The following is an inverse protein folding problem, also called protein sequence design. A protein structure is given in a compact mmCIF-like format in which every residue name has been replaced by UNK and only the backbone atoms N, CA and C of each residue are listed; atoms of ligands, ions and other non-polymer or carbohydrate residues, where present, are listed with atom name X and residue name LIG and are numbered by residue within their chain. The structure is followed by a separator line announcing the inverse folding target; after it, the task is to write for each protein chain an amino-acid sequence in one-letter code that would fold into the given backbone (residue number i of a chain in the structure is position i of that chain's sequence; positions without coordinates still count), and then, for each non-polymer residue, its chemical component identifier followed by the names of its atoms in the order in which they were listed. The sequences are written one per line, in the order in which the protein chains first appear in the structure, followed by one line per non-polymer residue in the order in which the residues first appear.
data_IF_065936315856
#
_entry.id   IF_065936315856
#
_cell.length_a   1.000
_cell.length_b   1.000
_cell.length_c   1.000
_cell.angle_alpha   90.00
_cell.angle_beta   90.00
_cell.angle_gamma   90.00
#
_symmetry.space_group_name_H-M   'P 1'
#
loop_
_entity.id
_entity.type
_entity.pdbx_description
1 polymer ?
#
# COMPACT_ATOMS: atom_id res chain seq x y z
N UNK A 1 1.32 -5.74 21.24
CA UNK A 1 2.20 -5.12 20.13
C UNK A 1 2.31 -5.21 18.95
N UNK A 2 2.02 -4.47 18.04
CA UNK A 2 2.40 -4.39 16.85
C UNK A 2 3.73 -4.30 16.64
N UNK A 3 3.62 -5.53 15.53
CA UNK A 3 5.24 -5.58 14.78
C UNK A 3 5.50 -4.22 14.37
N UNK A 4 6.77 -3.52 13.63
CA UNK A 4 6.62 -2.52 12.54
C UNK A 4 6.42 -3.13 11.23
N UNK A 5 5.64 -2.46 10.66
CA UNK A 5 5.69 -3.16 9.38
C UNK A 5 6.72 -2.99 8.32
N UNK A 6 7.05 -4.07 7.29
CA UNK A 6 8.23 -4.39 6.39
C UNK A 6 8.14 -3.34 5.40
N UNK A 7 8.99 -2.82 5.32
CA UNK A 7 8.81 -2.40 3.72
C UNK A 7 9.03 -3.38 2.78
N UNK A 8 7.62 -3.46 1.38
CA UNK A 8 7.01 -4.68 0.56
C UNK A 8 8.27 -4.83 -0.90
N UNK A 9 9.22 -5.32 -1.25
CA UNK A 9 9.37 -5.30 -2.27
C UNK A 9 8.16 -4.74 -3.86
N UNK A 10 8.77 -4.46 -4.41
CA UNK A 10 8.03 -3.76 -5.38
C UNK A 10 6.80 -4.86 -5.89
N UNK A 11 7.12 -5.83 -6.34
CA UNK A 11 6.45 -7.02 -6.63
C UNK A 11 5.18 -6.90 -6.27
N UNK A 12 5.50 -7.33 -4.61
CA UNK A 12 4.62 -7.67 -3.49
C UNK A 12 3.34 -6.30 -2.94
N UNK A 13 4.22 -5.18 -3.48
CA UNK A 13 3.25 -3.66 -3.39
C UNK A 13 2.36 -3.94 -4.21
N UNK A 14 3.22 -4.24 -5.20
CA UNK A 14 1.64 -4.04 -6.40
C UNK A 14 0.55 -5.03 -6.36
N UNK A 15 0.70 -5.70 -5.52
CA UNK A 15 -0.04 -6.85 -5.62
C UNK A 15 -1.12 -6.11 -4.19
N UNK A 16 -0.48 -5.62 -3.42
CA UNK A 16 -1.33 -4.86 -2.02
C UNK A 16 -1.86 -3.70 -2.95
N UNK A 17 -1.87 -3.25 -3.68
CA UNK A 17 -2.41 -2.37 -4.09
C UNK A 17 -3.28 -2.24 -4.87
N UNK A 18 -3.26 -3.02 -5.50
CA UNK A 18 -4.95 -4.10 -6.11
C UNK A 18 -5.63 -4.35 -5.15
N UNK A 19 -4.71 -4.91 -4.11
CA UNK A 19 -5.97 -5.51 -3.06
C UNK A 19 -6.81 -4.78 -2.54
N UNK A 20 -5.94 -3.04 -1.75
CA UNK A 20 -6.70 -2.21 -1.56
C UNK A 20 -7.79 -1.31 -2.41
N UNK A 21 -7.53 -1.62 -3.28
CA UNK A 21 -8.50 -0.95 -4.01
C UNK A 21 -9.63 -1.96 -4.38
N UNK A 22 -10.07 -3.04 -4.31
CA UNK A 22 -10.93 -3.86 -3.88
C UNK A 22 -11.39 -4.32 -2.81
N UNK A 23 -13.14 -3.60 -2.78
CA UNK A 23 -13.68 -4.18 -1.95
C UNK A 23 -13.74 -5.80 -0.69
N UNK A 24 -13.31 -5.42 0.59
CA UNK A 24 -12.95 -6.79 0.85
C UNK A 24 -12.27 -7.69 0.49
N UNK A 25 -12.53 -8.70 -0.31
CA UNK A 25 -11.46 -9.37 -0.53
C UNK A 25 -11.40 -10.04 -2.55
N UNK A 26 -10.60 -10.78 -2.56
CA UNK A 26 -10.76 -10.92 -4.31
C UNK A 26 -9.89 -12.08 -4.63
N UNK A 27 -10.46 -12.74 -5.77
CA UNK A 27 -10.22 -14.22 -6.06
C UNK A 27 -8.19 -14.21 -6.67
N UNK A 28 -7.51 -15.24 -7.01
CA UNK A 28 -6.22 -15.30 -7.55
C UNK A 28 -6.12 -14.73 -8.95
N UNK A 29 -7.48 -15.06 -9.35
CA UNK A 29 -7.71 -14.57 -10.93
C UNK A 29 -7.52 -12.83 -11.15
N UNK A 30 -8.54 -12.39 -10.45
CA UNK A 30 -8.86 -10.90 -10.10
C UNK A 30 -7.73 -10.29 -10.06
N UNK A 31 -6.58 -10.37 -9.36
CA UNK A 31 -5.51 -10.05 -8.87
C UNK A 31 -4.26 -10.26 -10.26
N UNK A 32 -4.69 -11.64 -10.62
CA UNK A 32 -3.62 -11.77 -12.07
C UNK A 32 -4.17 -10.86 -12.95
N UNK A 33 -5.00 -10.79 -13.40
CA UNK A 33 -5.74 -9.71 -14.65
C UNK A 33 -5.59 -8.32 -14.61
N UNK A 34 -5.65 -8.01 -13.14
CA UNK A 34 -5.40 -6.87 -12.32
C UNK A 34 -3.73 -6.05 -12.92
N UNK A 35 -3.28 -7.35 -12.65
CA UNK A 35 -1.48 -7.23 -12.94
C UNK A 35 -0.99 -7.36 -13.72
N UNK A 36 -1.35 -7.76 -14.78
CA UNK A 36 -0.90 -7.84 -16.26
C UNK A 36 -1.25 -6.51 -16.99
N UNK A 37 -1.53 -5.58 -16.34
CA UNK A 37 -1.47 -3.61 -16.68
C UNK A 37 -0.21 -3.14 -16.29
N UNK A 38 0.26 -3.56 -14.86
CA UNK A 38 1.08 -3.31 -14.32
C UNK A 38 2.33 -3.82 -14.21
N UNK A 39 2.50 -4.88 -14.20
CA UNK A 39 3.85 -6.10 -13.96
C UNK A 39 3.41 -7.51 -14.56
N UNK A 40 3.51 -7.26 -16.43
CA UNK A 40 2.64 -8.77 -16.55
C UNK A 40 3.77 -10.17 -15.81
N UNK A 41 3.34 -10.86 -15.19
CA UNK A 41 4.00 -12.34 -15.05
C UNK A 41 3.00 -13.52 -14.83
N UNK A 42 3.07 -14.65 -14.90
CA UNK A 42 2.45 -16.20 -14.52
C UNK A 42 1.60 -16.27 -14.05
N UNK A 43 1.30 -16.99 -13.30
CA UNK A 43 -0.24 -17.31 -12.45
C UNK A 43 0.45 -17.59 -11.24
N UNK A 44 1.59 -19.17 -11.40
CA UNK A 44 2.99 -19.34 -10.97
C UNK A 44 3.37 -18.24 -10.06
N UNK A 45 4.15 -17.16 -11.04
CA UNK A 45 4.46 -16.00 -9.92
C UNK A 45 3.62 -15.25 -9.15
N UNK A 46 2.36 -15.16 -9.53
CA UNK A 46 1.19 -14.86 -8.50
C UNK A 46 1.04 -15.25 -6.97
N UNK A 47 1.03 -16.76 -7.22
CA UNK A 47 1.14 -17.77 -6.10
C UNK A 47 2.00 -17.58 -4.96
N UNK A 48 3.50 -16.99 -5.77
CA UNK A 48 4.42 -16.69 -4.78
C UNK A 48 4.26 -15.60 -4.13
N UNK A 49 4.15 -14.44 -4.94
CA UNK A 49 3.75 -13.11 -4.38
C UNK A 49 2.72 -13.54 -2.88
N UNK A 50 1.90 -14.03 -3.00
CA UNK A 50 0.98 -14.08 -1.95
C UNK A 50 1.58 -14.79 -1.06
N UNK A 51 2.08 -16.05 -1.22
CA UNK A 51 2.36 -16.71 -0.20
C UNK A 51 3.88 -15.88 0.94
N UNK A 52 4.49 -15.15 -0.27
CA UNK A 52 5.40 -14.20 0.36
C UNK A 52 4.98 -13.14 1.46
N UNK A 53 3.35 -12.62 0.55
CA UNK A 53 2.93 -11.27 1.53
C UNK A 53 1.85 -11.92 2.78
N UNK A 54 1.48 -13.62 2.74
CA UNK A 54 1.09 -14.03 3.68
C UNK A 54 1.96 -14.46 5.00
N UNK A 55 2.77 -14.52 4.42
CA UNK A 55 3.99 -14.70 5.43
C UNK A 55 4.34 -13.72 6.03
N UNK A 56 4.47 -12.29 5.51
CA UNK A 56 4.63 -11.01 6.00
C UNK A 56 3.85 -10.55 7.13
N UNK A 57 2.51 -11.72 7.21
CA UNK A 57 1.18 -11.06 7.83
C UNK A 57 0.80 -9.98 6.67
N UNK A 58 0.98 -9.61 5.80
CA UNK A 58 0.03 -8.37 5.31
C UNK A 58 -1.34 -8.96 4.46
N UNK A 59 -1.14 -10.75 4.37
CA UNK A 59 -2.94 -11.34 3.33
C UNK A 59 -3.22 -12.19 4.07
N UNK A 60 -4.33 -12.69 3.93
CA UNK A 60 -5.29 -14.09 4.15
C UNK A 60 -5.28 -14.60 2.93
N UNK A 61 -5.00 -16.23 3.24
CA UNK A 61 -5.71 -16.69 1.68
C UNK A 61 -6.39 -17.87 2.23
N UNK A 62 -7.18 -18.12 1.85
CA UNK A 62 -8.67 -18.96 2.19
C UNK A 62 -8.95 -19.71 1.31
N UNK A 63 -9.19 -21.03 1.11
CA UNK A 63 -9.78 -21.95 0.44
C UNK A 63 -11.46 -21.95 0.66
N UNK A 64 -12.10 -21.30 -0.43
CA UNK A 64 -14.09 -20.84 -0.72
C UNK A 64 -14.49 -22.70 -0.97
N UNK A 65 -14.92 -23.11 0.03
CA UNK A 65 -15.90 -24.20 -0.51
C UNK A 65 -17.06 -24.07 -1.99
N UNK A 66 -16.78 -24.15 -2.35
CA UNK A 66 -17.83 -24.11 -3.91
C UNK A 66 -17.55 -25.63 -4.70
N UNK A 67 -18.75 -25.66 -5.50
CA UNK A 67 -18.45 -26.83 -6.64
C UNK A 67 -17.49 -26.34 -7.59
N UNK A 68 -16.97 -25.26 -7.53
CA UNK A 68 -15.45 -25.07 -8.26
C UNK A 68 -15.11 -24.30 -6.96
N UNK A 69 -14.22 -24.97 -6.11
CA UNK A 69 -13.08 -24.20 -5.10
C UNK A 69 -12.27 -23.26 -5.65
N UNK A 70 -12.04 -22.08 -5.20
CA UNK A 70 -11.36 -21.18 -5.36
C UNK A 70 -10.25 -20.13 -4.20
N UNK A 71 -8.99 -19.87 -4.25
CA UNK A 71 -8.96 -18.91 -3.03
C UNK A 71 -9.58 -17.51 -3.23
N UNK A 72 -9.90 -17.19 -1.59
CA UNK A 72 -9.91 -15.98 -1.55
C UNK A 72 -8.74 -15.03 -0.78
N UNK A 73 -8.22 -14.18 -1.03
CA UNK A 73 -7.38 -12.96 -0.91
C UNK A 73 -7.70 -11.76 0.27
N UNK A 74 -6.94 -11.68 1.29
CA UNK A 74 -8.13 -10.81 2.00
C UNK A 74 -6.92 -9.97 3.03
N UNK A 75 -6.67 -9.12 2.21
CA UNK A 75 -5.82 -7.88 2.68
C UNK A 75 -5.87 -8.09 4.40
N UNK A 76 -4.91 -8.04 5.05
CA UNK A 76 -5.01 -7.86 6.71
C UNK A 76 -4.55 -6.64 7.33
N UNK A 77 -3.08 -5.97 6.61
CA UNK A 77 -2.58 -4.57 6.66
C UNK A 77 -3.35 -3.62 5.84
N UNK A 78 -4.11 -2.42 6.55
CA UNK A 78 -4.65 -1.73 5.38
C UNK A 78 -3.81 -0.38 5.03
N UNK A 79 -4.03 -0.23 3.87
CA UNK A 79 -3.15 1.27 2.99
C UNK A 79 -3.14 2.31 3.67
N UNK A 80 -3.85 2.41 4.73
CA UNK A 80 -3.37 3.42 5.32
C UNK A 80 -2.35 3.11 6.75
N UNK A 81 -2.21 2.21 7.35
CA UNK A 81 -1.45 1.47 7.90
C UNK A 81 -0.13 1.45 7.66
N UNK A 82 0.51 0.97 5.94
CA UNK A 82 0.64 0.64 5.29
C UNK A 82 1.64 2.47 4.50
N UNK A 83 1.44 2.99 4.33
CA UNK A 83 1.29 4.49 4.24
C UNK A 83 2.08 5.20 5.01
N UNK A 84 0.91 4.79 6.21
CA UNK A 84 1.65 5.59 7.93
C UNK A 84 3.58 5.04 8.37
N UNK A 85 3.57 4.18 8.31
CA UNK A 85 4.56 3.46 8.41
C UNK A 85 6.08 3.50 7.08
N UNK A 86 5.56 3.73 6.27
CA UNK A 86 6.14 3.89 5.17
C UNK A 86 7.06 5.22 4.98
N UNK A 87 5.97 6.49 5.14
CA UNK A 87 6.18 7.59 5.48
C UNK A 87 6.90 7.91 6.58
N UNK A 88 6.77 7.90 7.78
CA UNK A 88 7.63 7.99 8.54
C UNK A 88 9.13 7.25 8.67
N UNK A 89 9.18 6.04 7.84
CA UNK A 89 10.58 5.23 7.60
C UNK A 89 11.16 6.31 6.36
N UNK A 90 10.54 7.14 5.98
CA UNK A 90 10.83 7.67 4.47
C UNK A 90 10.96 9.26 5.05
N UNK A 91 10.43 9.30 5.78
CA UNK A 91 10.93 11.02 6.34
C UNK A 91 12.39 10.92 7.63
N UNK A 92 12.03 9.66 8.11
CA UNK A 92 13.57 9.61 8.83
C UNK A 92 14.73 9.32 8.61
N UNK A 93 14.65 8.57 7.54
CA UNK A 93 16.09 8.06 6.73
C UNK A 93 16.21 8.87 5.48
N UNK A 94 15.48 9.61 4.66
CA UNK A 94 15.87 10.69 3.96
C UNK A 94 16.05 12.09 4.21
N UNK A 95 14.95 12.23 4.90
CA UNK A 95 14.79 13.58 5.43
C UNK A 95 15.03 13.72 6.76
N UNK A 96 16.06 13.29 7.23
CA UNK A 96 16.68 13.41 9.31
C UNK A 96 15.50 13.65 9.70
N UNK A 97 14.07 13.11 10.10
CA UNK A 97 13.07 13.35 10.47
C UNK A 97 12.64 14.69 10.70
N UNK A 98 13.05 15.57 9.49
CA UNK A 98 12.31 17.14 9.11
C UNK A 98 11.63 17.15 8.01
N UNK A 99 10.40 16.92 8.65
CA UNK A 99 9.40 17.52 7.71
C UNK A 99 9.45 19.28 6.10
N UNK A 100 10.48 19.63 6.74
CA UNK A 100 10.95 21.24 6.21
C UNK A 100 11.29 20.60 5.01
N UNK A 101 12.89 19.53 5.18
CA UNK A 101 13.07 18.93 4.03
C UNK A 101 12.32 18.04 3.02
N UNK A 102 11.50 17.47 3.44
CA UNK A 102 10.70 16.95 2.68
C UNK A 102 9.89 17.67 1.77
N UNK A 103 9.12 18.97 2.88
CA UNK A 103 8.25 19.87 1.86
C UNK A 103 9.11 20.51 1.15
N UNK A 104 10.07 21.25 1.18
CA UNK A 104 10.99 21.73 0.38
C UNK A 104 11.71 21.09 -0.70
N UNK A 105 11.58 19.70 -0.85
CA UNK A 105 11.73 18.80 -2.31
C UNK A 105 10.80 19.09 -2.95
N UNK A 106 9.15 18.65 -2.41
CA UNK A 106 8.34 18.49 -2.90
C UNK A 106 7.52 19.73 -3.96
N UNK A 107 8.25 20.84 -3.58
CA UNK A 107 8.12 21.94 -3.85
C UNK A 107 9.00 22.39 -5.27
N UNK A 108 10.28 22.11 -4.53
CA UNK A 108 11.28 22.15 -5.59
C UNK A 108 10.92 21.33 -7.33
N UNK A 109 10.48 19.95 -6.36
CA UNK A 109 10.06 19.44 -7.55
C UNK A 109 8.76 19.29 -8.40
N UNK A 110 8.12 20.77 -7.80
CA UNK A 110 7.00 20.91 -8.79
C UNK A 110 5.47 19.94 -8.04
N UNK A 111 5.71 19.24 -7.37
CA UNK A 111 4.79 18.16 -6.83
C UNK A 111 3.78 18.99 -5.69
N UNK A 112 4.45 20.32 -5.48
CA UNK A 112 3.37 20.84 -4.47
C UNK A 112 3.49 22.59 -5.12
N UNK A 113 1.81 23.50 -5.06
CA UNK A 113 2.00 24.38 -5.91
C UNK A 113 1.45 25.58 -4.74
N UNK A 114 1.76 26.57 -5.53
CA UNK A 114 0.97 27.63 -4.07
C UNK A 114 -0.59 27.60 -3.78
N UNK A 115 -1.33 26.74 -4.25
CA UNK A 115 -3.01 26.38 -3.94
C UNK A 115 -2.47 25.43 -3.53
N UNK A 116 -2.24 24.39 -3.89
CA UNK A 116 -1.46 23.16 -2.79
C UNK A 116 -1.37 23.76 -1.30
N UNK A 117 -0.35 24.36 -0.84
CA UNK A 117 0.07 25.26 0.48
C UNK A 117 -1.20 25.98 1.10
N UNK A 118 -2.36 26.56 0.72
CA UNK A 118 -2.89 26.88 1.17
C UNK A 118 -4.25 25.56 1.14
N UNK A 119 -4.24 24.90 0.77
CA UNK A 119 -4.83 23.44 0.64
C UNK A 119 -4.52 22.76 2.52
N UNK A 120 -2.77 22.69 2.51
CA UNK A 120 -2.58 22.30 3.46
C UNK A 120 -3.06 23.12 4.63
N UNK A 121 -2.64 24.32 4.82
CA UNK A 121 -3.03 24.88 5.60
C UNK A 121 -4.26 25.28 5.98
N UNK A 122 -5.38 24.75 5.60
CA UNK A 122 -6.61 24.33 6.01
C UNK A 122 -6.92 22.61 6.44
N UNK A 123 -6.25 22.57 5.94
CA UNK A 123 -6.00 20.41 6.39
C UNK A 123 -5.60 20.84 7.73
N UNK A 124 -4.52 21.65 8.27
CA UNK A 124 -4.22 21.83 9.55
C UNK A 124 -5.00 22.33 10.31
N UNK A 125 -5.96 23.20 9.92
CA UNK A 125 -6.73 23.74 10.89
C UNK A 125 -7.71 22.80 11.14
N UNK A 126 -7.95 22.39 9.90
CA UNK A 126 -9.52 21.38 10.30
C UNK A 126 -8.93 20.24 11.66
N UNK A 127 -7.79 19.41 11.38
CA UNK A 127 -7.45 18.50 12.16
C UNK A 127 -7.47 19.47 14.09
N UNK A 128 -6.81 20.42 13.64
CA UNK A 128 -6.64 21.23 15.42
C UNK A 128 -7.90 21.62 15.52
N UNK A 129 -9.45 21.50 14.97
CA UNK A 129 -10.81 21.69 15.42
C UNK A 129 -10.97 20.80 15.82
N UNK A 130 -10.71 19.09 15.83
CA UNK A 130 -11.07 18.08 16.17
C UNK A 130 -10.98 17.59 17.67
#
# INVERSE_FOLDING_TARGET
MSRPLSKLPEAELDVMLILWKTPGSARVLDIYNALQSVRPCSKPAIHTLLDRLEKRGFVKQETVDAPIPYKKITPVVTESEYRAAESNVFLDKLCRGSWKTLIATLIDTGRISTDDLTEITELLNSEKRK
#
